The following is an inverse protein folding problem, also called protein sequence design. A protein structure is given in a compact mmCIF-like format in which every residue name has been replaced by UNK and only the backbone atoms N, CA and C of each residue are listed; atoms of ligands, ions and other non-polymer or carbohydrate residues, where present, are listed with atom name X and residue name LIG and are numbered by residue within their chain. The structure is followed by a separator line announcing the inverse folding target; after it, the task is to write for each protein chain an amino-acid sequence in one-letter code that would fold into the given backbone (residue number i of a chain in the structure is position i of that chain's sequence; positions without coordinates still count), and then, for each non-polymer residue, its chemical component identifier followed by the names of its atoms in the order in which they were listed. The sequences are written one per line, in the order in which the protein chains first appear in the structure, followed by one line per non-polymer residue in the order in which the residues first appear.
data_IF_873225815399
#
_entry.id   IF_873225815399
#
_cell.length_a   1.000
_cell.length_b   1.000
_cell.length_c   1.000
_cell.angle_alpha   90.00
_cell.angle_beta   90.00
_cell.angle_gamma   90.00
#
_symmetry.space_group_name_H-M   'P 1'
#
loop_
_entity.id
_entity.type
_entity.pdbx_description
1 polymer ?
#
# COMPACT_ATOMS: atom_id res chain seq x y z
N UNK A 1 -14.51 -24.04 56.27
CA UNK A 1 -13.63 -24.66 57.07
C UNK A 1 -12.19 -24.69 56.67
N UNK A 2 -11.25 -24.11 57.59
CA UNK A 2 -10.33 -23.63 56.88
C UNK A 2 -9.24 -24.22 56.89
N UNK A 3 -8.39 -23.68 56.13
CA UNK A 3 -6.77 -23.82 56.09
C UNK A 3 -6.20 -23.10 55.74
N UNK A 4 -5.58 -22.14 56.25
CA UNK A 4 -4.06 -21.92 57.05
C UNK A 4 -2.83 -21.88 56.43
N UNK A 5 -2.31 -20.87 56.77
CA UNK A 5 -0.98 -20.99 56.32
C UNK A 5 -0.04 -21.23 55.66
N UNK A 6 0.73 -21.06 55.16
CA UNK A 6 1.67 -20.22 55.87
C UNK A 6 3.47 -20.04 55.34
N UNK A 7 4.02 -18.66 55.34
CA UNK A 7 5.88 -18.60 55.30
C UNK A 7 6.32 -18.11 53.88
N UNK A 8 6.59 -17.18 53.33
CA UNK A 8 7.99 -16.93 52.47
C UNK A 8 9.03 -17.09 53.19
N UNK A 9 10.39 -16.06 53.03
CA UNK A 9 11.44 -16.94 52.21
C UNK A 9 12.62 -17.39 52.89
N UNK A 10 13.69 -17.53 52.37
CA UNK A 10 14.66 -16.53 51.81
C UNK A 10 15.74 -17.28 51.13
N UNK A 11 16.85 -16.38 50.03
CA UNK A 11 18.01 -15.77 50.99
C UNK A 11 18.36 -15.36 49.45
N UNK A 12 19.25 -14.12 49.27
CA UNK A 12 20.37 -13.58 49.17
C UNK A 12 21.07 -13.01 48.28
N UNK A 13 21.59 -11.78 47.83
CA UNK A 13 22.76 -11.36 48.14
C UNK A 13 23.61 -11.33 46.89
N UNK A 14 24.43 -10.90 46.16
CA UNK A 14 24.39 -9.05 46.38
C UNK A 14 25.03 -8.64 45.65
N UNK A 15 25.51 -7.31 45.82
CA UNK A 15 26.27 -6.35 44.51
C UNK A 15 26.47 -6.45 43.44
N UNK A 16 26.19 -5.05 42.67
CA UNK A 16 26.54 -4.01 42.81
C UNK A 16 27.89 -3.22 42.35
N UNK A 17 28.45 -3.27 41.10
CA UNK A 17 28.89 -1.78 41.15
C UNK A 17 29.58 -1.97 39.49
N UNK A 18 29.10 -0.66 39.10
CA UNK A 18 29.66 -0.18 37.96
C UNK A 18 31.01 -0.17 37.75
N UNK A 19 31.24 -0.33 36.37
CA UNK A 19 32.90 0.37 35.42
C UNK A 19 32.84 0.46 33.96
N UNK A 20 32.14 1.27 33.62
CA UNK A 20 32.61 2.62 32.59
C UNK A 20 33.73 1.23 31.52
N UNK A 21 33.63 1.16 30.48
CA UNK A 21 34.42 2.03 29.60
C UNK A 21 34.66 1.17 27.94
N UNK A 22 34.39 2.67 26.81
CA UNK A 22 34.47 1.84 25.79
C UNK A 22 35.25 0.80 25.27
N UNK A 23 34.43 -0.10 23.90
CA UNK A 23 34.90 -0.20 22.83
C UNK A 23 34.08 -0.84 21.62
N UNK A 24 33.60 -0.11 21.14
CA UNK A 24 33.43 -0.60 19.89
C UNK A 24 35.01 -0.37 18.34
N UNK A 25 35.19 -0.80 17.43
CA UNK A 25 34.50 -1.98 16.69
C UNK A 25 36.04 -3.22 16.78
N UNK A 26 35.76 -4.23 16.09
CA UNK A 26 35.73 -4.34 14.43
C UNK A 26 34.49 -5.27 13.50
N UNK A 27 34.17 -4.35 12.80
CA UNK A 27 33.21 -5.16 11.61
C UNK A 27 34.37 -6.20 10.64
N UNK A 28 34.42 -7.10 10.85
CA UNK A 28 34.42 -7.85 9.83
C UNK A 28 34.35 -9.39 9.19
N UNK A 29 33.93 -9.69 8.31
CA UNK A 29 33.74 -11.22 7.92
C UNK A 29 32.34 -11.67 7.53
N UNK A 30 31.74 -10.83 6.68
CA UNK A 30 30.69 -11.59 5.76
C UNK A 30 31.57 -12.91 5.19
N UNK A 31 31.08 -14.27 5.61
CA UNK A 31 31.03 -15.39 5.06
C UNK A 31 30.30 -15.74 4.30
N UNK A 32 30.20 -15.39 3.01
CA UNK A 32 29.23 -16.07 1.98
C UNK A 32 29.46 -17.31 1.59
N UNK A 33 28.75 -18.18 2.16
CA UNK A 33 28.80 -19.81 1.80
C UNK A 33 27.43 -20.31 1.55
N UNK A 34 27.24 -20.47 0.06
CA UNK A 34 25.89 -21.36 -0.11
C UNK A 34 25.44 -21.23 -1.58
N UNK A 35 25.47 -21.43 -2.57
CA UNK A 35 25.21 -21.53 -4.06
C UNK A 35 23.40 -22.01 -4.04
N UNK A 36 22.81 -21.43 -4.11
CA UNK A 36 21.16 -21.94 -4.54
C UNK A 36 21.00 -21.00 -5.35
N UNK A 37 21.37 -21.47 -6.64
CA UNK A 37 20.47 -20.76 -7.91
C UNK A 37 18.79 -21.07 -7.93
N UNK A 38 17.90 -19.92 -7.10
CA UNK A 38 16.78 -19.59 -7.25
C UNK A 38 16.32 -18.74 -8.54
N UNK A 39 15.41 -18.38 -9.30
CA UNK A 39 15.18 -18.38 -10.84
C UNK A 39 15.08 -16.33 -10.27
N UNK A 40 15.46 -15.70 -10.75
CA UNK A 40 14.80 -14.07 -10.62
C UNK A 40 13.25 -13.99 -10.60
N UNK A 41 12.68 -13.87 -9.46
CA UNK A 41 11.67 -12.70 -9.48
C UNK A 41 11.78 -11.58 -9.34
N UNK A 42 10.97 -11.05 -10.92
CA UNK A 42 11.64 -9.15 -10.49
C UNK A 42 11.03 -8.46 -9.33
N UNK A 43 11.73 -8.07 -8.14
CA UNK A 43 11.27 -7.00 -7.05
C UNK A 43 10.40 -6.35 -7.01
N UNK A 44 8.95 -6.14 -7.43
CA UNK A 44 8.00 -5.62 -6.83
C UNK A 44 8.01 -4.33 -6.05
N UNK A 45 8.62 -3.03 -6.37
CA UNK A 45 8.63 -2.27 -5.05
C UNK A 45 7.09 -2.30 -4.57
N UNK A 46 6.79 -2.95 -3.44
CA UNK A 46 5.59 -2.68 -3.30
C UNK A 46 5.59 -2.77 -1.55
N UNK A 47 6.88 -2.25 -0.89
CA UNK A 47 6.60 -2.45 0.67
C UNK A 47 6.24 -0.66 0.98
N UNK A 48 6.47 0.50 0.01
CA UNK A 48 6.02 1.54 -0.20
C UNK A 48 4.63 2.16 -0.26
N UNK A 49 3.71 1.20 -0.87
CA UNK A 49 2.56 1.68 -1.08
C UNK A 49 1.58 0.50 0.08
N UNK A 50 1.82 0.01 0.86
CA UNK A 50 0.89 -0.76 2.15
C UNK A 50 1.11 0.31 3.30
N UNK A 51 2.01 0.70 2.94
CA UNK A 51 2.09 2.37 4.46
C UNK A 51 1.27 2.92 4.38
N UNK A 52 0.80 3.20 2.83
CA UNK A 52 -0.13 4.43 2.67
C UNK A 52 -1.41 3.88 3.19
N UNK A 53 -2.03 2.85 3.28
CA UNK A 53 -3.19 2.51 3.21
C UNK A 53 -3.55 2.40 4.91
N UNK A 54 -2.43 2.03 5.62
CA UNK A 54 -2.74 1.93 6.84
C UNK A 54 -3.02 3.25 7.39
N UNK A 55 -1.58 4.01 6.87
CA UNK A 55 -1.27 5.79 7.39
C UNK A 55 -2.86 6.43 6.72
N UNK A 56 -3.84 6.09 6.26
CA UNK A 56 -4.65 6.68 5.23
C UNK A 56 -6.53 6.06 7.28
N UNK A 57 -5.94 5.25 7.35
CA UNK A 57 -7.18 4.69 8.92
C UNK A 57 -6.59 5.85 9.73
N UNK A 58 -5.14 6.10 10.26
CA UNK A 58 -4.47 6.84 11.13
C UNK A 58 -5.27 8.59 10.92
N UNK A 59 -4.61 8.95 9.86
CA UNK A 59 -4.44 10.43 9.67
C UNK A 59 -6.25 10.87 9.90
N UNK A 60 -7.22 9.75 9.50
CA UNK A 60 -8.75 10.30 10.24
C UNK A 60 -9.15 10.41 11.58
N UNK A 61 -7.99 10.33 12.70
CA UNK A 61 -7.66 10.46 14.21
C UNK A 61 -7.13 11.63 14.59
N UNK A 62 -6.41 12.49 14.15
CA UNK A 62 -5.00 13.82 14.07
C UNK A 62 -4.88 14.97 13.16
N UNK A 63 -5.83 15.28 13.57
CA UNK A 63 -5.93 16.88 13.36
C UNK A 63 -5.96 17.70 14.41
N UNK A 64 -4.68 17.79 14.33
CA UNK A 64 -3.73 18.66 15.73
C UNK A 64 -4.38 19.92 16.60
N UNK A 65 -4.84 19.73 17.47
CA UNK A 65 -4.33 20.66 18.79
C UNK A 65 -3.12 21.45 18.59
N UNK A 66 -2.95 22.47 18.12
CA UNK A 66 -1.07 23.71 18.33
C UNK A 66 -2.51 25.35 18.21
N UNK A 67 -1.79 25.34 19.77
CA UNK A 67 -1.86 26.62 19.78
C UNK A 67 -1.16 27.94 19.43
N UNK A 68 -2.12 28.61 20.08
CA UNK A 68 -1.51 30.28 20.69
C UNK A 68 -2.33 30.93 21.92
N UNK A 69 -1.51 30.86 22.80
CA UNK A 69 -2.15 31.53 23.60
C UNK A 69 -2.65 32.64 23.76
N UNK A 70 -3.44 33.05 24.31
CA UNK A 70 -3.49 34.62 25.43
C UNK A 70 -4.56 34.55 26.31
N UNK A 71 -3.52 34.92 27.81
CA UNK A 71 -4.01 34.67 29.05
C UNK A 71 -4.81 35.67 29.18
N UNK A 72 -6.47 35.16 29.32
CA UNK A 72 -7.16 36.38 30.30
C UNK A 72 -8.07 35.72 31.49
N UNK A 73 -8.39 36.30 32.34
CA UNK A 73 -9.13 35.61 33.77
C UNK A 73 -10.16 35.31 33.62
N UNK A 74 -10.37 33.89 34.52
CA UNK A 74 -11.51 33.57 35.18
C UNK A 74 -12.58 34.22 35.47
N UNK A 75 -14.10 33.83 34.67
CA UNK A 75 -14.98 34.32 35.36
C UNK A 75 -15.86 33.06 35.55
N UNK A 76 -15.74 32.92 37.29
CA UNK A 76 -16.30 31.07 37.76
C UNK A 76 -18.31 31.02 36.93
N UNK A 77 -18.51 30.56 36.44
CA UNK A 77 -19.98 30.10 35.63
C UNK A 77 -19.78 28.46 35.08
N UNK A 78 -20.95 28.37 36.19
CA UNK A 78 -20.72 26.68 36.86
C UNK A 78 -21.06 25.85 35.43
N UNK A 79 -20.62 24.42 36.00
CA UNK A 79 -20.46 23.71 35.23
C UNK A 79 -21.54 22.88 35.09
N UNK A 80 -22.75 23.07 34.31
CA UNK A 80 -23.84 22.63 33.50
C UNK A 80 -23.36 21.17 32.87
N UNK A 81 -23.48 19.90 32.88
CA UNK A 81 -23.57 19.24 32.32
C UNK A 81 -23.23 19.32 31.06
N UNK A 82 -22.57 18.56 30.31
CA UNK A 82 -22.56 18.59 28.54
C UNK A 82 -24.21 17.74 28.34
N UNK A 83 -24.89 18.48 27.70
CA UNK A 83 -26.17 18.01 27.84
C UNK A 83 -25.94 16.41 26.30
N UNK A 84 -26.16 15.09 27.05
CA UNK A 84 -25.53 14.33 25.92
C UNK A 84 -26.01 14.25 24.60
N UNK A 85 -25.44 13.94 23.81
CA UNK A 85 -25.20 13.76 22.36
C UNK A 85 -26.56 12.87 22.14
N UNK A 86 -27.94 13.14 21.55
CA UNK A 86 -28.50 12.91 21.09
C UNK A 86 -28.54 11.20 20.25
N UNK A 87 -28.50 10.12 20.89
CA UNK A 87 -28.14 9.22 20.23
C UNK A 87 -27.90 9.45 18.80
N UNK A 88 -27.15 9.33 17.73
CA UNK A 88 -27.18 9.51 16.34
C UNK A 88 -27.97 8.84 15.78
N UNK A 89 -28.73 9.20 14.58
CA UNK A 89 -29.65 7.82 13.96
C UNK A 89 -28.72 7.17 13.54
N UNK A 90 -28.84 6.35 13.22
CA UNK A 90 -28.13 4.77 13.12
C UNK A 90 -28.09 4.58 11.90
N UNK A 91 -26.80 5.07 10.73
CA UNK A 91 -26.84 5.01 9.49
C UNK A 91 -27.37 3.54 9.02
N UNK A 92 -28.69 3.59 8.32
CA UNK A 92 -28.92 2.18 7.56
C UNK A 92 -27.92 1.86 6.72
N UNK A 93 -27.15 1.08 6.79
CA UNK A 93 -26.02 0.18 5.64
C UNK A 93 -26.93 0.31 4.43
N UNK A 94 -26.74 0.76 3.64
CA UNK A 94 -26.95 0.34 1.97
C UNK A 94 -27.30 -1.65 2.11
N UNK A 95 -28.29 -1.77 1.75
CA UNK A 95 -28.15 -3.51 0.85
C UNK A 95 -27.12 -3.96 0.20
N UNK A 96 -26.35 -4.61 0.71
CA UNK A 96 -25.16 -5.04 -0.14
C UNK A 96 -25.85 -6.20 -1.47
N UNK A 97 -25.49 -6.41 -2.51
CA UNK A 97 -25.77 -7.10 -3.40
C UNK A 97 -25.19 -8.27 -2.39
N UNK A 98 -26.07 -9.35 -2.53
CA UNK A 98 -25.91 -10.58 -1.59
C UNK A 98 -25.12 -11.66 -2.46
N UNK A 99 -25.14 -11.51 -3.50
CA UNK A 99 -24.28 -11.74 -5.05
C UNK A 99 -22.93 -11.57 -5.01
N UNK A 100 -22.68 -10.62 -4.37
CA UNK A 100 -20.98 -9.68 -4.74
C UNK A 100 -20.32 -10.53 -3.92
N UNK A 101 -19.35 -10.50 -4.60
CA UNK A 101 -17.92 -11.24 -3.52
C UNK A 101 -17.83 -10.33 -2.82
N UNK A 102 -17.16 -10.75 -1.27
CA UNK A 102 -17.08 -10.51 -0.10
C UNK A 102 -15.83 -9.92 -0.29
N UNK A 103 -15.12 -8.78 0.04
CA UNK A 103 -14.49 -7.41 0.05
C UNK A 103 -13.02 -8.65 0.95
N UNK A 104 -12.13 -8.97 0.75
CA UNK A 104 -10.58 -9.71 0.85
C UNK A 104 -10.74 -8.84 2.40
N UNK A 105 -9.85 -9.92 3.48
CA UNK A 105 -9.23 -9.69 4.49
C UNK A 105 -7.74 -8.72 4.67
N UNK A 106 -7.49 -7.79 4.79
CA UNK A 106 -6.35 -7.21 5.34
C UNK A 106 -5.36 -8.09 5.94
N UNK A 107 -4.15 -7.91 5.75
CA UNK A 107 -3.40 -8.71 7.33
C UNK A 107 -3.48 -8.59 8.34
N UNK A 108 -3.71 -7.84 8.98
CA UNK A 108 -4.14 -7.20 9.85
C UNK A 108 -5.48 -7.99 10.92
N UNK A 109 -7.00 -8.01 9.81
CA UNK A 109 -7.70 -8.68 10.04
C UNK A 109 -7.68 -10.16 9.98
N UNK A 110 -6.82 -10.48 9.58
CA UNK A 110 -6.41 -12.35 9.16
C UNK A 110 -5.70 -12.72 10.51
N UNK A 111 -4.67 -12.14 10.83
CA UNK A 111 -4.24 -12.05 12.40
C UNK A 111 -5.16 -12.31 13.13
N UNK A 112 -5.92 -10.82 13.10
CA UNK A 112 -6.93 -10.83 14.40
C UNK A 112 -7.90 -11.69 14.14
N UNK A 113 -8.19 -12.21 13.28
CA UNK A 113 -9.43 -13.32 13.17
C UNK A 113 -8.90 -14.59 13.80
N UNK A 114 -7.48 -15.37 13.51
CA UNK A 114 -6.96 -16.31 14.09
C UNK A 114 -6.73 -16.08 15.42
N UNK A 115 -5.54 -14.87 15.84
CA UNK A 115 -5.55 -14.96 17.30
C UNK A 115 -6.60 -14.67 17.88
N UNK A 116 -7.86 -14.13 17.94
CA UNK A 116 -9.34 -13.69 18.55
C UNK A 116 -9.35 -15.00 18.87
N UNK A 117 -10.10 -15.95 17.98
CA UNK A 117 -10.11 -17.63 18.16
C UNK A 117 -9.24 -18.44 19.39
N UNK A 118 -8.07 -18.10 19.16
CA UNK A 118 -7.29 -18.84 20.41
C UNK A 118 -7.33 -18.21 21.77
N UNK A 119 -7.29 -16.98 21.28
CA UNK A 119 -7.30 -16.26 22.77
C UNK A 119 -9.22 -16.25 23.13
N UNK A 120 -10.11 -16.34 22.54
CA UNK A 120 -11.33 -16.88 23.16
C UNK A 120 -11.23 -18.33 24.14
N UNK A 121 -10.60 -19.59 23.42
CA UNK A 121 -10.37 -20.94 23.47
C UNK A 121 -9.46 -20.45 25.21
N UNK A 122 -8.39 -20.40 24.93
CA UNK A 122 -7.59 -19.90 26.37
C UNK A 122 -7.80 -19.18 27.18
N UNK A 123 -8.64 -18.16 27.26
CA UNK A 123 -9.33 -16.92 28.26
C UNK A 123 -11.19 -16.63 27.91
N UNK A 124 -11.70 -17.63 28.10
CA UNK A 124 -13.30 -17.78 28.01
C UNK A 124 -13.90 -16.89 29.03
N UNK A 125 -13.09 -16.38 29.94
CA UNK A 125 -13.50 -15.37 30.79
C UNK A 125 -13.24 -13.83 30.24
N UNK A 126 -12.45 -13.85 29.56
CA UNK A 126 -12.07 -12.07 29.33
C UNK A 126 -13.07 -11.82 28.40
N UNK A 127 -13.14 -10.66 28.10
CA UNK A 127 -14.81 -10.20 27.75
C UNK A 127 -14.17 -9.60 26.44
N UNK A 128 -14.43 -9.78 25.29
CA UNK A 128 -14.62 -9.42 23.76
C UNK A 128 -13.61 -8.03 23.44
N UNK A 129 -14.09 -7.33 23.93
CA UNK A 129 -12.98 -5.71 23.91
C UNK A 129 -11.88 -5.58 24.24
N UNK A 130 -11.43 -6.73 25.51
CA UNK A 130 -10.31 -6.71 26.31
C UNK A 130 -9.30 -7.97 25.47
N UNK A 131 -9.85 -9.00 24.99
CA UNK A 131 -9.75 -9.75 23.91
C UNK A 131 -9.10 -9.24 22.66
N UNK A 132 -9.56 -7.91 21.81
CA UNK A 132 -9.63 -7.06 20.92
C UNK A 132 -8.17 -6.23 21.43
N UNK A 133 -8.28 -5.73 22.35
CA UNK A 133 -6.87 -4.65 23.14
C UNK A 133 -5.55 -5.77 22.73
N UNK A 134 -6.06 -6.85 23.38
CA UNK A 134 -4.47 -7.75 23.84
C UNK A 134 -3.97 -7.80 21.84
N UNK A 135 -4.90 -8.27 21.28
CA UNK A 135 -4.81 -9.14 19.34
C UNK A 135 -4.31 -7.50 18.88
N UNK A 136 -4.31 -6.19 19.45
CA UNK A 136 -3.96 -5.59 18.89
C UNK A 136 -2.84 -4.63 19.06
N UNK A 137 -2.49 -5.46 20.40
CA UNK A 137 -1.25 -4.75 21.22
C UNK A 137 -0.09 -6.00 21.00
N UNK A 138 -0.41 -7.47 20.57
CA UNK A 138 0.13 -8.86 19.51
C UNK A 138 0.73 -8.36 18.67
N UNK A 139 -0.16 -7.86 17.39
CA UNK A 139 0.00 -7.27 16.08
C UNK A 139 1.27 -6.54 16.02
N UNK A 140 1.45 -5.15 17.24
CA UNK A 140 2.12 -4.24 17.10
C UNK A 140 3.35 -4.84 17.34
N UNK A 141 3.72 -5.61 17.86
CA UNK A 141 5.21 -5.93 18.52
C UNK A 141 5.48 -7.49 17.49
N UNK A 142 4.40 -7.90 16.91
CA UNK A 142 4.84 -9.07 15.86
C UNK A 142 5.91 -8.69 15.22
N UNK A 143 6.79 -9.95 14.96
CA UNK A 143 8.11 -9.26 13.30
C UNK A 143 7.98 -9.24 12.73
N UNK A 144 8.52 -8.12 11.90
CA UNK A 144 8.50 -8.01 10.25
C UNK A 144 8.07 -9.45 9.42
N UNK A 145 8.75 -10.59 9.63
CA UNK A 145 8.72 -11.82 8.86
C UNK A 145 7.74 -12.91 9.06
N UNK A 146 6.67 -12.67 10.47
CA UNK A 146 5.15 -12.93 10.59
C UNK A 146 4.59 -12.34 10.15
N UNK A 147 4.36 -10.76 10.16
CA UNK A 147 3.26 -10.20 9.57
C UNK A 147 3.88 -9.87 8.36
N UNK A 148 4.71 -10.28 7.23
CA UNK A 148 4.66 -10.15 6.08
C UNK A 148 4.34 -11.62 5.73
N UNK A 149 4.12 -12.86 6.21
CA UNK A 149 3.34 -13.98 5.95
C UNK A 149 1.52 -13.85 6.26
N UNK A 150 0.86 -12.56 6.86
CA UNK A 150 0.12 -12.26 6.94
C UNK A 150 -0.67 -11.36 6.04
N UNK A 151 0.42 -10.70 5.65
CA UNK A 151 0.64 -9.45 4.52
C UNK A 151 0.48 -9.90 2.80
N UNK A 152 1.22 -11.13 2.95
CA UNK A 152 1.31 -11.61 1.31
C UNK A 152 0.00 -12.88 1.15
N UNK A 153 -1.00 -13.09 2.48
CA UNK A 153 -2.03 -13.88 1.92
C UNK A 153 -2.96 -12.75 1.78
N UNK A 154 -2.64 -11.66 2.31
CA UNK A 154 -3.67 -10.63 2.53
C UNK A 154 -4.13 -10.17 0.71
N UNK A 155 -2.54 -9.93 0.28
CA UNK A 155 -2.06 -9.48 -1.42
C UNK A 155 -3.19 -11.02 -2.14
N UNK A 156 -2.52 -11.84 -2.29
CA UNK A 156 -3.44 -13.00 -2.26
C UNK A 156 -4.83 -13.10 -2.53
N UNK A 157 -5.60 -12.80 -1.52
CA UNK A 157 -6.93 -12.77 -1.35
C UNK A 157 -7.07 -11.34 -2.39
N UNK A 158 -6.54 -9.93 -1.98
CA UNK A 158 -7.05 -8.99 -2.99
C UNK A 158 -7.17 -9.60 -4.61
N UNK A 159 -6.41 -10.24 -5.20
CA UNK A 159 -6.04 -10.63 -6.61
C UNK A 159 -7.07 -11.56 -6.90
N UNK A 160 -7.50 -12.54 -5.56
CA UNK A 160 -8.67 -13.02 -5.59
C UNK A 160 -9.86 -12.77 -5.91
N UNK A 161 -10.35 -11.69 -4.75
CA UNK A 161 -11.37 -10.72 -5.26
C UNK A 161 -11.47 -10.15 -6.30
N UNK A 162 -10.37 -9.29 -6.71
CA UNK A 162 -10.50 -8.03 -8.10
C UNK A 162 -10.78 -8.87 -8.96
N UNK A 163 -10.61 -10.17 -9.17
CA UNK A 163 -10.68 -11.44 -10.48
C UNK A 163 -12.53 -11.68 -10.29
N UNK A 164 -13.18 -12.07 -8.72
CA UNK A 164 -14.05 -12.62 -8.36
C UNK A 164 -15.23 -11.35 -8.94
N UNK A 165 -14.90 -10.06 -8.92
CA UNK A 165 -15.25 -8.62 -8.60
C UNK A 165 -15.74 -8.21 -10.18
N UNK A 166 -14.42 -8.62 -10.84
CA UNK A 166 -14.32 -8.87 -12.69
C UNK A 166 -15.66 -9.23 -13.20
N UNK A 167 -15.58 -10.82 -12.85
CA UNK A 167 -16.80 -11.35 -13.28
C UNK A 167 -17.81 -11.20 -12.78
N UNK A 168 -18.21 -11.00 -11.46
CA UNK A 168 -19.64 -10.49 -11.00
C UNK A 168 -19.76 -9.40 -11.74
N UNK A 169 -19.11 -8.51 -11.92
CA UNK A 169 -19.59 -7.12 -12.97
C UNK A 169 -20.06 -6.98 -14.54
N UNK A 170 -19.76 -9.12 -14.92
CA UNK A 170 -20.28 -9.50 -16.38
C UNK A 170 -21.70 -9.87 -15.81
N UNK A 171 -21.99 -9.99 -14.60
CA UNK A 171 -23.38 -11.05 -14.63
C UNK A 171 -24.92 -9.93 -14.32
N UNK A 172 -25.95 -10.75 -14.82
CA UNK A 172 -27.09 -10.01 -14.77
C UNK A 172 -27.62 -9.68 -13.31
N UNK A 173 -26.70 -10.19 -12.15
CA UNK A 173 -27.39 -9.93 -10.86
C UNK A 173 -26.89 -8.13 -10.78
N UNK A 174 -25.61 -8.06 -11.25
CA UNK A 174 -24.85 -6.64 -10.67
C UNK A 174 -25.56 -6.02 -11.49
N UNK A 175 -26.23 -6.41 -13.12
CA UNK A 175 -26.88 -5.09 -13.73
C UNK A 175 -28.13 -4.59 -12.83
N UNK A 176 -28.78 -5.70 -12.82
CA UNK A 176 -30.00 -6.09 -11.64
C UNK A 176 -29.54 -4.95 -10.47
N UNK A 177 -28.60 -4.90 -9.64
CA UNK A 177 -28.31 -4.30 -8.16
C UNK A 177 -27.74 -2.90 -9.05
N UNK A 178 -26.99 -2.56 -10.05
CA UNK A 178 -26.46 -1.04 -10.28
C UNK A 178 -28.21 -0.51 -10.97
N UNK A 179 -29.02 -1.04 -11.63
CA UNK A 179 -30.20 -0.72 -11.66
C UNK A 179 -31.41 -0.01 -10.44
N UNK A 180 -31.29 -1.41 -9.79
CA UNK A 180 -31.70 -0.92 -8.33
C UNK A 180 -31.13 0.68 -7.63
N UNK A 181 -30.23 0.49 -7.56
CA UNK A 181 -28.99 1.27 -7.31
C UNK A 181 -29.40 2.53 -7.31
N UNK A 182 -29.63 3.29 -8.86
CA UNK A 182 -29.92 4.09 -9.79
C UNK A 182 -31.18 4.92 -9.36
N UNK A 183 -31.94 3.57 -9.26
CA UNK A 183 -33.78 4.23 -8.88
C UNK A 183 -33.66 4.62 -7.88
N UNK A 184 -33.03 4.06 -6.81
CA UNK A 184 -33.36 4.31 -4.78
C UNK A 184 -32.67 6.18 -4.76
N UNK A 185 -31.41 6.30 -6.01
CA UNK A 185 -31.22 7.64 -5.77
C UNK A 185 -32.01 8.61 -6.36
N UNK A 186 -32.61 8.15 -7.53
CA UNK A 186 -33.41 8.97 -8.36
C UNK A 186 -35.03 9.36 -7.10
N UNK A 187 -35.36 8.14 -6.93
CA UNK A 187 -36.48 8.56 -4.94
C UNK A 187 -36.10 9.11 -4.29
N UNK A 188 -34.76 9.06 -3.99
CA UNK A 188 -34.07 10.06 -2.97
C UNK A 188 -34.25 11.53 -3.37
N UNK A 189 -34.09 12.02 -4.48
CA UNK A 189 -34.07 13.18 -5.01
C UNK A 189 -35.28 13.59 -5.09
N UNK A 190 -36.47 13.05 -5.36
CA UNK A 190 -38.14 13.34 -5.37
C UNK A 190 -38.70 13.47 -3.96
N UNK A 191 -38.01 12.54 -2.90
CA UNK A 191 -38.47 13.07 -1.42
C UNK A 191 -37.90 13.82 -1.01
N UNK A 192 -37.23 14.60 -1.56
CA UNK A 192 -36.45 15.58 -0.71
C UNK A 192 -37.31 17.17 -1.28
N UNK A 193 -37.27 17.74 -2.41
CA UNK A 193 -38.47 18.30 -2.99
C UNK A 193 -39.92 18.17 -2.31
N UNK A 194 -40.47 16.59 -1.94
CA UNK A 194 -41.75 16.89 -1.56
C UNK A 194 -42.14 17.74 -0.02
N UNK A 195 -40.84 18.41 0.59
CA UNK A 195 -40.97 18.37 2.16
C UNK A 195 -41.55 20.25 2.30
N UNK A 196 -42.06 20.85 1.10
CA UNK A 196 -42.10 22.55 0.72
C UNK A 196 -43.41 22.15 -0.05
N UNK A 197 -43.68 21.28 -0.69
CA UNK A 197 -45.45 21.31 -1.55
C UNK A 197 -46.38 20.18 -0.90
N UNK A 198 -47.54 20.58 -0.72
CA UNK A 198 -48.51 20.47 -0.77
C UNK A 198 -48.64 19.50 -1.93
N UNK A 199 -49.31 18.08 -2.35
CA UNK A 199 -49.33 17.09 -2.91
C UNK A 199 -49.96 17.49 -4.62
N UNK A 200 -49.35 18.26 -5.35
CA UNK A 200 -50.10 19.02 -6.59
C UNK A 200 -49.37 17.36 -7.56
N UNK A 201 -50.54 16.42 -8.05
CA UNK A 201 -49.91 15.23 -9.21
C UNK A 201 -48.79 15.48 -9.82
N UNK A 202 -48.20 14.64 -9.40
CA UNK A 202 -46.77 14.15 -10.53
C UNK A 202 -46.84 13.76 -11.61
N UNK A 203 -48.12 13.45 -12.10
CA UNK A 203 -48.54 12.73 -13.48
C UNK A 203 -48.77 14.02 -14.20
N UNK A 204 -49.82 14.96 -14.09
CA UNK A 204 -49.43 15.93 -14.65
C UNK A 204 -47.98 16.43 -15.38
N UNK A 205 -46.93 16.27 -14.36
CA UNK A 205 -45.69 16.95 -14.88
C UNK A 205 -45.28 16.33 -15.79
N UNK A 206 -45.43 15.17 -15.64
CA UNK A 206 -44.39 14.31 -16.93
C UNK A 206 -45.84 14.63 -18.25
N UNK A 207 -47.17 14.54 -18.02
CA UNK A 207 -47.63 14.92 -19.39
C UNK A 207 -47.20 16.22 -19.78
N UNK A 208 -47.38 17.12 -18.94
CA UNK A 208 -47.00 18.80 -19.67
C UNK A 208 -45.32 18.76 -20.43
N UNK A 209 -44.32 17.28 -19.72
CA UNK A 209 -43.30 17.49 -20.48
C UNK A 209 -42.95 17.22 -22.13
N UNK A 210 -43.69 17.01 -22.38
CA UNK A 210 -44.01 15.80 -23.57
C UNK A 210 -44.66 16.72 -24.83
N UNK A 211 -46.25 17.78 -24.13
CA UNK A 211 -46.35 18.72 -25.00
C UNK A 211 -45.54 19.87 -25.64
N UNK A 212 -45.35 20.42 -27.18
CA UNK A 212 -45.38 21.61 -27.31
C UNK A 212 -45.71 22.74 -26.70
N UNK A 213 -44.81 23.38 -26.10
CA UNK A 213 -45.27 24.36 -25.02
C UNK A 213 -46.60 25.60 -26.32
N UNK A 214 -46.42 25.63 -27.48
CA UNK A 214 -47.38 26.28 -28.29
C UNK A 214 -48.99 25.47 -28.24
N UNK A 215 -49.45 24.55 -27.17
CA UNK A 215 -50.75 24.03 -27.49
C UNK A 215 -51.15 24.86 -25.61
N UNK A 216 -50.28 25.00 -25.41
CA UNK A 216 -50.75 26.20 -23.70
C UNK A 216 -51.12 27.45 -23.93
N UNK A 217 -52.14 27.83 -24.03
CA UNK A 217 -52.47 29.05 -23.91
C UNK A 217 -51.68 30.36 -23.39
N UNK A 218 -51.31 31.24 -23.96
CA UNK A 218 -50.01 32.36 -23.33
C UNK A 218 -51.35 32.98 -22.10
N UNK A 219 -50.71 32.98 -21.39
CA UNK A 219 -51.34 33.68 -19.99
C UNK A 219 -52.24 32.69 -19.22
N UNK A 220 -51.99 31.44 -19.42
CA UNK A 220 -52.82 31.10 -18.56
C UNK A 220 -52.44 30.12 -17.34
N UNK A 221 -52.57 29.79 -16.03
CA UNK A 221 -51.60 29.25 -14.52
C UNK A 221 -50.76 27.81 -15.44
N UNK A 222 -51.47 27.67 -16.20
CA UNK A 222 -50.92 26.07 -16.80
C UNK A 222 -49.41 26.40 -17.36
N UNK A 223 -49.68 28.09 -18.38
CA UNK A 223 -48.76 28.10 -19.22
C UNK A 223 -47.52 28.62 -18.56
N UNK A 224 -47.66 29.99 -17.32
CA UNK A 224 -47.06 30.39 -16.27
C UNK A 224 -46.51 28.66 -15.45
N UNK A 225 -46.98 28.10 -14.87
CA UNK A 225 -45.95 26.74 -14.30
C UNK A 225 -44.89 25.66 -15.28
N UNK A 226 -46.07 25.91 -16.48
CA UNK A 226 -44.76 25.18 -17.44
C UNK A 226 -43.64 26.07 -17.92
N UNK A 227 -43.83 26.91 -18.27
CA UNK A 227 -42.39 27.55 -18.75
C UNK A 227 -41.81 27.98 -17.82
N UNK A 228 -42.27 28.07 -15.78
CA UNK A 228 -41.53 28.11 -14.69
C UNK A 228 -40.50 26.76 -14.66
N UNK A 229 -41.13 26.19 -15.03
CA UNK A 229 -40.61 23.95 -15.01
C UNK A 229 -39.39 23.97 -15.82
N UNK A 230 -39.43 24.56 -17.06
CA UNK A 230 -38.46 24.69 -18.15
C UNK A 230 -37.91 25.65 -17.64
N UNK A 231 -38.08 26.63 -17.29
CA UNK A 231 -36.68 27.55 -16.82
C UNK A 231 -35.98 26.71 -16.20
N UNK A 232 -36.92 26.27 -14.71
CA UNK A 232 -35.97 25.75 -13.65
C UNK A 232 -35.03 24.13 -14.44
N UNK A 233 -35.54 23.23 -15.18
CA UNK A 233 -34.83 22.64 -16.11
C UNK A 233 -33.53 23.01 -16.83
N UNK A 234 -33.81 24.27 -17.73
CA UNK A 234 -32.80 24.63 -18.66
C UNK A 234 -31.31 25.29 -17.40
N UNK A 235 -31.89 25.49 -16.24
CA UNK A 235 -30.57 26.17 -15.28
C UNK A 235 -30.28 25.05 -14.53
N UNK A 236 -31.00 24.04 -14.38
CA UNK A 236 -30.25 22.76 -13.72
C UNK A 236 -29.56 21.75 -14.95
N UNK A 237 -29.74 22.22 -16.26
CA UNK A 237 -28.84 21.32 -17.45
C UNK A 237 -27.85 22.55 -17.48
N UNK A 238 -27.93 23.87 -17.17
CA UNK A 238 -26.57 24.35 -17.41
C UNK A 238 -25.53 24.03 -15.93
N UNK A 239 -25.96 23.84 -14.74
CA UNK A 239 -25.13 23.85 -14.02
C UNK A 239 -24.59 22.12 -13.84
N UNK A 240 -25.45 21.51 -14.82
CA UNK A 240 -25.00 19.96 -14.92
C UNK A 240 -23.89 19.53 -15.59
N UNK A 241 -24.07 20.79 -16.91
CA UNK A 241 -23.41 21.03 -17.87
C UNK A 241 -21.51 21.55 -17.36
N UNK A 242 -22.11 22.68 -16.50
CA UNK A 242 -20.84 23.44 -15.88
C UNK A 242 -20.10 22.20 -15.09
N UNK A 243 -20.33 21.38 -14.22
CA UNK A 243 -20.09 20.19 -13.49
C UNK A 243 -19.58 19.45 -14.59
N UNK A 244 -20.13 19.11 -15.57
CA UNK A 244 -19.07 18.08 -16.50
C UNK A 244 -17.97 18.61 -17.23
N UNK A 245 -18.16 19.92 -17.58
CA UNK A 245 -16.97 20.80 -17.84
C UNK A 245 -15.77 20.48 -16.87
N UNK A 246 -15.94 20.92 -15.63
CA UNK A 246 -15.10 21.05 -14.23
C UNK A 246 -14.06 19.60 -14.45
N UNK A 247 -15.39 18.74 -14.29
CA UNK A 247 -14.61 17.09 -14.23
C UNK A 247 -13.89 17.13 -15.39
N UNK A 248 -13.97 17.38 -16.63
CA UNK A 248 -13.54 17.10 -17.90
C UNK A 248 -11.97 17.69 -17.28
N UNK A 249 -12.17 19.13 -17.41
CA UNK A 249 -10.59 19.48 -17.07
C UNK A 249 -10.44 19.23 -15.72
N UNK A 250 -10.32 18.36 -15.01
CA UNK A 250 -9.73 17.89 -14.10
C UNK A 250 -9.07 16.53 -14.70
N UNK A 251 -9.54 15.83 -15.64
CA UNK A 251 -9.39 14.49 -15.88
C UNK A 251 -8.50 15.29 -17.29
N UNK A 252 -8.13 16.06 -18.19
CA UNK A 252 -7.48 16.55 -18.95
C UNK A 252 -6.29 16.57 -18.08
N UNK A 253 -5.86 17.82 -16.94
CA UNK A 253 -4.60 17.62 -16.05
C UNK A 253 -4.13 16.51 -15.47
N UNK A 254 -5.04 15.48 -15.15
CA UNK A 254 -4.59 14.15 -14.64
C UNK A 254 -3.88 13.35 -15.66
N UNK A 255 -4.29 13.58 -17.07
CA UNK A 255 -3.92 12.59 -18.17
C UNK A 255 -2.34 13.88 -18.68
N UNK A 256 -2.46 15.28 -18.45
CA UNK A 256 -1.36 15.63 -18.70
C UNK A 256 -0.35 15.24 -17.78
N UNK A 257 -0.56 15.23 -16.73
CA UNK A 257 0.25 14.61 -15.13
C UNK A 257 0.84 13.50 -15.81
N UNK A 258 0.01 12.43 -16.05
CA UNK A 258 0.51 11.16 -16.39
C UNK A 258 1.29 11.28 -17.34
N UNK A 259 1.19 11.98 -18.40
CA UNK A 259 1.62 11.72 -19.71
C UNK A 259 3.55 12.78 -19.43
N UNK A 260 3.63 13.41 -18.36
CA UNK A 260 5.00 14.08 -18.12
C UNK A 260 5.14 13.36 -17.47
N UNK A 261 5.13 12.12 -16.51
CA UNK A 261 5.62 11.59 -15.65
C UNK A 261 6.21 9.96 -16.52
N UNK A 262 5.62 9.56 -17.20
CA UNK A 262 5.73 8.90 -18.16
C UNK A 262 6.97 9.25 -19.36
N UNK A 263 7.02 10.12 -19.79
CA UNK A 263 8.48 11.02 -20.35
C UNK A 263 9.22 11.01 -19.81
N UNK A 264 9.23 11.56 -18.45
CA UNK A 264 10.22 11.75 -17.43
C UNK A 264 10.67 9.86 -17.28
N UNK A 265 10.00 9.43 -17.15
CA UNK A 265 10.44 7.62 -16.86
C UNK A 265 11.18 6.74 -18.32
N UNK A 266 10.56 7.41 -19.28
CA UNK A 266 11.46 7.03 -20.68
C UNK A 266 12.31 7.31 -20.72
N UNK A 267 12.65 8.83 -19.98
CA UNK A 267 14.33 9.88 -20.24
C UNK A 267 14.79 8.98 -19.04
N UNK A 268 14.11 8.75 -18.12
CA UNK A 268 15.80 7.97 -16.92
C UNK A 268 15.89 6.34 -17.12
N UNK A 269 14.71 5.75 -18.19
CA UNK A 269 15.06 4.30 -18.87
C UNK A 269 16.36 4.38 -19.95
N UNK A 270 16.01 5.35 -20.82
CA UNK A 270 17.33 5.46 -21.86
C UNK A 270 18.53 6.07 -21.26
N UNK A 271 18.64 6.97 -19.92
CA UNK A 271 19.71 7.40 -19.79
C UNK A 271 20.28 5.90 -18.77
N UNK A 272 19.77 5.31 -18.13
CA UNK A 272 20.22 4.26 -17.69
C UNK A 272 20.74 2.47 -18.37
N UNK A 273 20.31 2.82 -19.79
CA UNK A 273 20.16 2.17 -20.93
C UNK A 273 21.67 2.56 -21.24
N UNK A 274 22.19 3.90 -21.60
CA UNK A 274 22.65 4.28 -21.93
C UNK A 274 24.22 3.94 -20.57
N UNK A 275 24.16 3.95 -19.84
CA UNK A 275 24.70 3.90 -18.86
C UNK A 275 25.56 2.58 -18.74
N UNK A 276 24.53 1.48 -18.57
CA UNK A 276 24.65 -0.30 -18.90
C UNK A 276 25.45 -0.22 -20.11
N UNK A 277 25.12 -0.03 -20.88
CA UNK A 277 25.93 0.19 -22.15
C UNK A 277 27.38 0.45 -22.05
N UNK A 278 27.59 1.71 -21.64
CA UNK A 278 28.56 2.06 -21.13
C UNK A 278 29.47 1.18 -20.43
N UNK A 279 29.13 0.59 -19.21
CA UNK A 279 29.55 -0.36 -18.34
C UNK A 279 29.66 -1.97 -18.85
N UNK A 280 28.89 -2.27 -19.96
CA UNK A 280 29.27 -3.09 -20.80
C UNK A 280 30.29 -2.95 -21.87
N UNK A 281 30.21 -1.81 -22.40
CA UNK A 281 31.87 -1.80 -23.28
C UNK A 281 33.00 -1.85 -22.02
N UNK A 282 33.25 -1.05 -20.72
CA UNK A 282 34.29 -1.00 -19.76
C UNK A 282 35.13 -2.77 -19.40
N UNK A 283 33.42 -3.00 -18.66
CA UNK A 283 33.45 -4.34 -18.60
C UNK A 283 34.03 -5.44 -20.06
N UNK A 284 33.57 -5.57 -21.03
CA UNK A 284 34.22 -6.13 -21.97
C UNK A 284 35.72 -5.87 -22.60
N UNK A 285 36.18 -4.28 -22.41
CA UNK A 285 37.45 -4.15 -22.30
C UNK A 285 38.31 -4.53 -21.16
N UNK A 286 37.78 -4.61 -20.13
CA UNK A 286 38.53 -5.42 -18.78
C UNK A 286 38.87 -6.78 -19.38
N UNK A 287 38.00 -7.61 -19.54
CA UNK A 287 37.95 -8.84 -19.92
C UNK A 287 38.74 -9.22 -21.36
N UNK A 288 38.76 -8.33 -22.22
CA UNK A 288 39.36 -8.71 -23.32
C UNK A 288 41.23 -8.51 -22.60
N UNK A 289 41.62 -7.45 -21.91
CA UNK A 289 42.54 -7.29 -21.66
C UNK A 289 43.22 -8.35 -20.45
N UNK A 290 42.41 -9.07 -19.49
CA UNK A 290 42.48 -9.53 -18.91
C UNK A 290 43.11 -11.16 -19.63
N UNK A 291 42.13 -11.22 -20.48
CA UNK A 291 42.05 -12.71 -21.59
C UNK A 291 43.54 -12.57 -22.05
N UNK A 292 43.70 -11.58 -22.50
CA UNK A 292 45.57 -11.26 -23.64
C UNK A 292 46.36 -11.73 -22.41
N UNK A 293 46.28 -11.02 -20.98
CA UNK A 293 47.18 -10.64 -19.82
C UNK A 293 47.53 -12.16 -19.41
N UNK A 294 46.65 -12.48 -18.97
CA UNK A 294 46.82 -13.95 -18.00
C UNK A 294 46.77 -15.52 -19.18
N UNK A 295 46.99 -15.14 -20.48
CA UNK A 295 47.23 -16.12 -21.40
C UNK A 295 48.55 -16.84 -20.95
N UNK A 296 49.16 -15.95 -20.36
CA UNK A 296 50.69 -16.14 -20.22
C UNK A 296 50.50 -17.04 -18.42
N UNK A 297 50.04 -17.07 -17.93
CA UNK A 297 49.78 -17.41 -16.61
C UNK A 297 49.49 -19.03 -16.32
N UNK A 298 50.25 -20.20 -16.10
CA UNK A 298 49.09 -21.16 -15.94
C UNK A 298 48.63 -21.57 -14.74
N UNK A 299 47.44 -22.46 -14.55
CA UNK A 299 46.78 -22.79 -13.56
C UNK A 299 47.39 -23.93 -13.13
N UNK A 300 48.18 -24.65 -12.28
CA UNK A 300 48.40 -25.74 -12.03
C UNK A 300 47.91 -26.61 -11.66
N UNK A 301 48.12 -28.08 -12.52
CA UNK A 301 46.75 -29.28 -12.84
C UNK A 301 45.62 -29.18 -13.33
N UNK A 302 45.63 -27.47 -14.18
CA UNK A 302 44.88 -27.51 -14.98
C UNK A 302 45.44 -27.14 -17.02
N UNK A 303 45.02 -27.38 -18.36
CA UNK A 303 45.34 -27.17 -19.47
C UNK A 303 44.36 -25.70 -20.46
N UNK A 304 43.86 -24.94 -18.38
CA UNK A 304 42.73 -24.29 -19.57
C UNK A 304 43.78 -23.12 -19.64
N UNK A 305 43.06 -22.44 -21.25
CA UNK A 305 43.54 -21.09 -21.56
C UNK A 305 42.44 -20.00 -21.63
N UNK A 306 42.92 -19.24 -21.01
CA UNK A 306 41.65 -18.21 -20.68
C UNK A 306 40.97 -17.83 -21.77
N UNK A 307 40.03 -17.39 -22.44
CA UNK A 307 39.10 -17.03 -23.33
C UNK A 307 38.44 -16.23 -22.76
N UNK A 308 37.57 -15.06 -23.64
CA UNK A 308 36.63 -13.78 -23.62
C UNK A 308 35.44 -14.60 -23.13
N UNK A 309 35.03 -15.78 -23.07
CA UNK A 309 33.56 -16.62 -22.28
C UNK A 309 34.34 -17.24 -21.54
N UNK A 310 35.54 -17.48 -21.04
CA UNK A 310 35.61 -18.50 -20.08
C UNK A 310 36.51 -17.54 -19.44
N UNK A 311 37.09 -16.41 -19.09
CA UNK A 311 37.96 -15.67 -18.30
C UNK A 311 37.07 -15.34 -16.92
N UNK A 312 35.50 -15.11 -16.80
CA UNK A 312 35.67 -15.38 -14.92
C UNK A 312 35.79 -16.39 -14.36
N UNK A 313 35.75 -17.64 -15.42
CA UNK A 313 35.92 -18.96 -14.62
C UNK A 313 36.84 -19.45 -14.37
N UNK A 314 37.57 -19.05 -15.37
CA UNK A 314 39.47 -18.52 -15.14
C UNK A 314 39.77 -18.10 -13.67
N UNK A 315 39.42 -17.12 -13.64
CA UNK A 315 39.35 -16.55 -12.56
C UNK A 315 39.10 -16.48 -10.97
N UNK A 316 38.24 -17.16 -11.08
CA UNK A 316 37.19 -18.27 -10.00
C UNK A 316 38.52 -19.82 -9.67
N UNK A 317 38.38 -19.72 -10.87
CA UNK A 317 39.34 -21.25 -10.63
C UNK A 317 41.42 -20.80 -9.84
N UNK A 318 41.58 -19.57 -10.75
CA UNK A 318 43.15 -18.87 -10.11
C UNK A 318 42.93 -18.51 -8.80
N UNK A 319 41.68 -17.73 -8.17
CA UNK A 319 41.70 -17.74 -7.06
C UNK A 319 41.26 -18.81 -6.22
N UNK A 320 40.82 -20.09 -6.48
CA UNK A 320 40.80 -20.86 -5.61
C UNK A 320 42.21 -21.28 -5.24
N UNK A 321 42.50 -21.96 -6.45
CA UNK A 321 44.29 -22.18 -6.22
C UNK A 321 45.41 -21.60 -5.76
N UNK A 322 44.61 -20.09 -6.09
CA UNK A 322 45.53 -19.31 -4.78
C UNK A 322 45.26 -19.71 -3.30
N UNK A 323 43.69 -19.95 -3.05
CA UNK A 323 43.63 -20.43 -1.81
C UNK A 323 43.68 -21.71 -1.20
N UNK A 324 44.38 -22.45 -2.03
CA UNK A 324 44.47 -23.49 -1.36
C UNK A 324 45.46 -24.13 -1.33
N UNK A 325 46.37 -23.89 -2.23
CA UNK A 325 47.72 -23.96 -2.24
C UNK A 325 48.71 -22.50 -2.20
N UNK A 326 48.77 -21.71 -0.93
CA UNK A 326 49.28 -20.50 -1.32
C UNK A 326 51.00 -20.29 -1.05
N UNK A 327 51.45 -21.47 -0.71
CA UNK A 327 53.04 -22.02 -1.05
C UNK A 327 53.47 -22.11 -2.39
N UNK A 328 53.03 -22.73 -3.48
CA UNK A 328 52.99 -23.10 -4.98
C UNK A 328 52.08 -21.70 -5.60
N UNK A 329 51.27 -21.10 -4.97
CA UNK A 329 50.93 -19.56 -5.85
C UNK A 329 51.91 -18.50 -6.03
N UNK A 330 53.28 -18.27 -5.12
CA UNK A 330 54.13 -17.45 -4.98
C UNK A 330 54.26 -17.19 -6.65
N UNK A 331 54.36 -18.19 -7.73
CA UNK A 331 54.51 -18.12 -8.82
C UNK A 331 53.73 -17.27 -9.93
N UNK A 332 52.14 -17.97 -9.43
CA UNK A 332 50.90 -17.02 -9.93
C UNK A 332 50.63 -15.91 -9.26
N UNK A 333 50.86 -15.48 -8.36
CA UNK A 333 51.02 -14.40 -7.84
C UNK A 333 52.05 -13.44 -8.11
N UNK A 334 53.28 -13.55 -8.14
CA UNK A 334 54.21 -12.96 -8.89
C UNK A 334 53.68 -12.56 -10.53
N UNK A 335 52.99 -13.80 -10.97
CA UNK A 335 53.10 -13.53 -12.43
C UNK A 335 51.67 -12.72 -12.84
N UNK A 336 50.48 -13.17 -11.92
CA UNK A 336 49.44 -11.53 -12.34
C UNK A 336 50.13 -10.53 -11.87
N UNK A 337 50.73 -10.10 -11.24
CA UNK A 337 51.31 -8.94 -10.20
C UNK A 337 51.89 -8.30 -11.60
N UNK A 338 53.16 -8.93 -12.27
CA UNK A 338 53.16 -8.26 -13.20
C UNK A 338 52.56 -8.23 -14.30
N UNK A 339 51.60 -8.78 -14.43
CA UNK A 339 50.58 -8.91 -15.94
C UNK A 339 49.61 -7.50 -15.33
N UNK A 340 48.89 -7.63 -14.18
CA UNK A 340 47.99 -6.62 -14.00
C UNK A 340 49.04 -5.24 -13.59
N UNK A 341 50.11 -5.31 -13.71
CA UNK A 341 50.85 -3.84 -13.73
C UNK A 341 51.06 -3.71 -15.20
N UNK A 342 50.90 -4.19 -16.12
CA UNK A 342 50.77 -3.75 -17.44
C UNK A 342 49.46 -3.37 -18.00
N UNK A 343 48.19 -3.22 -17.05
CA UNK A 343 46.61 -3.12 -16.99
C UNK A 343 46.71 -1.27 -16.81
N UNK A 344 47.53 -1.18 -15.70
CA UNK A 344 46.88 0.01 -15.51
C UNK A 344 47.45 1.33 -15.66
N UNK A 345 48.36 0.83 -17.40
CA UNK A 345 48.64 2.20 -17.94
C UNK A 345 47.91 2.38 -19.10
#
# INVERSE_FOLDING_TARGET
MENTASAAPPSSEDLVVDTKENAEPPFCGISLSGSSQAPFHPQSPTLQQDERDELILQQSGEQQLGNSGELRQEEELPKTRRGGWTKGRKRKRSPRDNNAPKAPLTGYVRFMNERREQLRTERPDVPFPEITRIVGSEWSKLPAHEKQHYLDEAEKDKERYTKELQQYQNTDAYQTYSRKAQSRQKGRQQRQEGVRGVPINTEKESILKERPIFDIPIFTEEFLNHSKAREAELRQLRKSNMEFEERNAALQKHVESMRSAVQRLEAELNQEQERNSLLQQHLQSVRQALTHCLQSVPIPGTTEIPTLETIDLYMSRLQNAVLTHPKESEVIISGVREVLSQLEG
#
